data_IF_116169971461
#
_entry.id   IF_116169971461
#
_cell.length_a   1.000
_cell.length_b   1.000
_cell.length_c   1.000
_cell.angle_alpha   90.00
_cell.angle_beta   90.00
_cell.angle_gamma   90.00
#
_symmetry.space_group_name_H-M   'P 1'
#
loop_
_entity.id
_entity.type
_entity.pdbx_description
1 polymer ?
#
# COMPACT_ATOMS: atom_id res chain seq x y z
N UNK A 1 -61.80 54.79 1.96
CA UNK A 1 -60.65 54.44 2.43
C UNK A 1 -60.70 53.23 0.95
N UNK A 2 -59.78 53.37 0.29
CA UNK A 2 -59.30 52.79 -1.00
C UNK A 2 -58.01 51.67 -0.44
N UNK A 3 -57.97 50.87 -0.17
CA UNK A 3 -57.10 49.75 0.04
C UNK A 3 -56.63 49.50 -1.36
N UNK A 4 -55.11 50.17 -1.52
CA UNK A 4 -54.61 49.63 -2.95
C UNK A 4 -53.69 48.06 -2.47
N UNK A 5 -54.26 47.10 -3.30
CA UNK A 5 -53.52 46.14 -3.04
C UNK A 5 -51.91 45.93 -3.72
N UNK A 6 -50.85 46.41 -3.30
CA UNK A 6 -49.82 46.55 -3.94
C UNK A 6 -49.19 44.73 -4.32
N UNK A 7 -49.44 43.99 -4.92
CA UNK A 7 -48.71 42.81 -5.74
C UNK A 7 -46.97 43.16 -6.10
N UNK A 8 -46.61 42.44 -5.00
CA UNK A 8 -45.47 41.94 -5.19
C UNK A 8 -44.84 40.84 -6.41
N UNK A 9 -44.62 41.39 -7.02
CA UNK A 9 -43.49 40.43 -8.03
C UNK A 9 -42.54 39.73 -7.52
N UNK A 10 -41.81 38.26 -7.28
CA UNK A 10 -40.70 38.47 -6.66
C UNK A 10 -40.07 36.87 -7.82
N UNK A 11 -38.88 37.69 -8.53
CA UNK A 11 -38.21 37.02 -9.31
C UNK A 11 -37.01 35.54 -8.73
N UNK A 12 -37.24 34.35 -8.85
CA UNK A 12 -36.02 33.47 -8.54
C UNK A 12 -35.49 33.43 -9.89
N UNK A 13 -34.09 33.81 -10.02
CA UNK A 13 -33.33 33.31 -10.75
C UNK A 13 -32.66 31.87 -10.23
N UNK A 14 -32.86 31.10 -10.95
CA UNK A 14 -32.32 29.57 -10.89
C UNK A 14 -31.03 29.84 -12.14
N UNK A 15 -29.98 29.63 -11.45
CA UNK A 15 -28.56 29.44 -12.06
C UNK A 15 -28.17 27.82 -11.99
N UNK A 16 -28.69 27.56 -13.49
CA UNK A 16 -27.94 26.32 -13.73
C UNK A 16 -26.37 26.16 -13.94
N UNK A 17 -25.62 26.09 -13.33
CA UNK A 17 -24.16 25.78 -13.64
C UNK A 17 -23.65 23.99 -14.20
N UNK A 18 -23.62 23.87 -15.23
CA UNK A 18 -23.57 22.73 -16.47
C UNK A 18 -22.13 22.42 -15.92
N UNK A 19 -21.48 21.76 -14.98
CA UNK A 19 -19.90 21.06 -15.00
C UNK A 19 -19.90 20.56 -16.49
N UNK A 20 -19.08 20.43 -17.27
CA UNK A 20 -18.66 19.56 -18.35
C UNK A 20 -17.49 19.10 -17.86
N UNK A 21 -16.66 17.81 -18.11
CA UNK A 21 -15.60 17.50 -17.95
C UNK A 21 -15.31 16.97 -19.17
N UNK A 22 -13.94 17.31 -19.37
CA UNK A 22 -13.16 16.90 -20.37
C UNK A 22 -12.67 15.19 -20.15
N UNK A 23 -12.90 14.88 -21.14
CA UNK A 23 -12.21 13.12 -20.97
C UNK A 23 -10.58 13.33 -21.66
N UNK A 24 -10.00 12.95 -20.52
CA UNK A 24 -8.56 12.70 -20.66
C UNK A 24 -8.53 11.52 -21.76
N UNK A 25 -7.69 11.91 -22.91
CA UNK A 25 -7.08 11.26 -23.88
C UNK A 25 -6.12 10.03 -23.46
N UNK A 26 -6.78 9.45 -23.35
CA UNK A 26 -5.95 7.92 -22.88
C UNK A 26 -6.82 6.25 -21.91
N UNK A 27 -6.00 5.80 -21.71
CA UNK A 27 -6.28 4.44 -21.69
C UNK A 27 -6.67 3.89 -19.97
N UNK A 28 -7.63 3.32 -19.60
CA UNK A 28 -8.01 2.76 -18.42
C UNK A 28 -7.23 1.05 -18.25
N UNK A 29 -6.16 0.87 -17.15
CA UNK A 29 -5.86 -0.21 -16.97
C UNK A 29 -6.48 -0.46 -14.89
N UNK A 30 -6.70 -2.01 -15.83
CA UNK A 30 -7.69 -2.37 -14.32
C UNK A 30 -7.48 -4.00 -14.29
N UNK A 31 -7.53 -4.40 -13.41
CA UNK A 31 -7.77 -6.32 -13.21
C UNK A 31 -8.65 -6.35 -12.29
N UNK A 32 -10.03 -7.10 -12.69
CA UNK A 32 -11.01 -7.13 -11.89
C UNK A 32 -10.74 -7.92 -10.78
N UNK A 33 -11.05 -7.31 -9.32
CA UNK A 33 -10.66 -8.17 -8.35
C UNK A 33 -11.36 -9.79 -8.33
N UNK A 34 -10.81 -10.43 -8.45
CA UNK A 34 -10.86 -11.74 -8.17
C UNK A 34 -9.68 -12.72 -7.93
N UNK A 35 -10.23 -13.94 -7.06
CA UNK A 35 -9.05 -14.70 -6.99
C UNK A 35 -9.22 -15.83 -5.04
N UNK A 36 -10.49 -15.25 -4.52
CA UNK A 36 -11.30 -15.94 -3.14
C UNK A 36 -9.59 -16.11 -2.32
N UNK A 37 -9.76 -16.87 -1.73
CA UNK A 37 -8.61 -17.38 -0.86
C UNK A 37 -7.62 -18.13 -1.62
N UNK A 38 -6.04 -17.55 -1.47
CA UNK A 38 -5.49 -18.53 -2.41
C UNK A 38 -5.47 -18.16 -3.33
N UNK A 39 -5.83 -16.81 -3.92
CA UNK A 39 -5.67 -16.27 -5.55
C UNK A 39 -5.73 -17.17 -7.29
N UNK A 40 -6.55 -18.27 -6.90
CA UNK A 40 -6.33 -19.36 -7.95
C UNK A 40 -7.57 -18.82 -8.90
N UNK A 41 -8.18 -17.59 -9.21
CA UNK A 41 -8.81 -17.32 -10.32
C UNK A 41 -8.56 -15.44 -10.34
N UNK A 42 -9.00 -14.88 -11.33
CA UNK A 42 -9.00 -13.23 -11.45
C UNK A 42 -7.87 -12.89 -11.79
N UNK A 43 -6.78 -13.52 -12.36
CA UNK A 43 -5.74 -13.46 -13.06
C UNK A 43 -5.49 -12.90 -14.62
N UNK A 44 -6.20 -11.18 -14.54
CA UNK A 44 -6.94 -10.71 -16.08
C UNK A 44 -7.21 -9.57 -15.60
N UNK A 45 -5.76 -8.95 -16.85
CA UNK A 45 -5.76 -7.77 -17.20
C UNK A 45 -6.07 -6.71 -17.96
N UNK A 46 -6.80 -5.45 -17.87
CA UNK A 46 -7.11 -5.20 -19.83
C UNK A 46 -6.94 -3.69 -19.88
N UNK A 47 -6.31 -3.49 -21.03
CA UNK A 47 -6.31 -1.75 -20.92
C UNK A 47 -7.45 -1.86 -22.11
N UNK A 48 -8.26 -0.85 -21.67
CA UNK A 48 -9.28 -0.18 -22.54
C UNK A 48 -9.12 1.24 -22.66
N UNK A 49 -9.23 1.68 -23.93
CA UNK A 49 -9.44 2.85 -24.97
C UNK A 49 -10.83 3.70 -24.40
N UNK A 50 -10.77 5.12 -24.78
CA UNK A 50 -12.08 5.92 -24.19
C UNK A 50 -13.51 5.32 -24.48
N UNK A 51 -13.08 4.43 -25.63
CA UNK A 51 -14.83 4.07 -26.17
C UNK A 51 -15.15 2.61 -25.68
N UNK A 52 -14.49 2.41 -24.67
CA UNK A 52 -14.74 0.56 -23.75
C UNK A 52 -14.26 -0.38 -24.76
N UNK A 53 -13.44 0.11 -25.62
CA UNK A 53 -12.33 -0.90 -26.54
C UNK A 53 -11.56 -1.66 -25.86
N UNK A 54 -11.85 -3.13 -25.79
CA UNK A 54 -10.44 -3.98 -24.90
C UNK A 54 -8.99 -3.67 -26.27
N UNK A 55 -8.60 -2.60 -26.03
CA UNK A 55 -6.77 -2.83 -26.37
C UNK A 55 -5.80 -3.90 -26.57
N UNK A 56 -6.00 -4.47 -25.23
CA UNK A 56 -4.92 -5.61 -24.80
C UNK A 56 -5.26 -5.75 -23.67
N UNK A 57 -5.26 -7.50 -23.63
CA UNK A 57 -5.21 -8.35 -22.69
C UNK A 57 -4.16 -9.18 -21.45
N UNK A 58 -3.45 -9.13 -20.42
CA UNK A 58 -2.63 -9.80 -19.91
C UNK A 58 -3.26 -10.91 -19.25
N UNK A 59 -3.29 -12.34 -19.29
CA UNK A 59 -3.17 -13.23 -18.26
C UNK A 59 -2.31 -14.00 -17.61
N UNK A 60 -2.62 -13.78 -15.82
CA UNK A 60 -1.86 -14.98 -15.03
C UNK A 60 -2.20 -16.01 -15.00
N UNK A 61 -1.86 -16.47 -14.13
CA UNK A 61 -2.20 -17.85 -13.26
C UNK A 61 -2.72 -17.66 -12.11
N UNK A 62 -2.91 -16.40 -11.29
CA UNK A 62 -3.14 -16.05 -10.15
C UNK A 62 -3.37 -15.11 -10.11
N UNK A 63 -4.23 -14.48 -9.33
CA UNK A 63 -5.25 -13.49 -9.34
C UNK A 63 -4.62 -12.12 -8.94
N UNK A 64 -4.83 -11.15 -8.73
CA UNK A 64 -4.19 -9.45 -8.66
C UNK A 64 -4.28 -9.42 -7.57
N UNK A 65 -3.03 -9.00 -6.78
CA UNK A 65 -3.29 -8.55 -5.25
C UNK A 65 -3.63 -6.67 -5.36
N UNK A 66 -3.47 -6.33 -6.68
CA UNK A 66 -3.34 -5.00 -6.61
C UNK A 66 -3.57 -4.59 -8.36
N UNK A 67 -3.74 -3.01 -8.53
CA UNK A 67 -3.91 -2.53 -10.16
C UNK A 67 -1.84 -3.28 -10.45
N UNK A 68 -1.96 -3.74 -11.85
CA UNK A 68 -0.94 -3.83 -12.48
C UNK A 68 -0.17 -2.33 -12.40
N UNK A 69 0.54 -2.15 -12.91
CA UNK A 69 1.53 -0.40 -13.46
C UNK A 69 2.22 -1.07 -14.96
N UNK A 70 1.29 -0.09 -15.57
CA UNK A 70 2.26 0.13 -17.39
C UNK A 70 3.30 0.59 -17.28
N UNK A 71 3.95 -0.20 -18.02
CA UNK A 71 5.02 0.85 -18.07
C UNK A 71 5.71 0.98 -19.39
N UNK A 72 6.51 2.17 -20.00
CA UNK A 72 6.78 2.67 -21.03
C UNK A 72 7.00 1.57 -22.24
N UNK A 73 7.39 0.34 -22.44
CA UNK A 73 7.83 0.02 -23.28
C UNK A 73 6.06 -1.52 -23.59
N UNK A 74 5.20 -0.67 -22.95
CA UNK A 74 3.79 -1.39 -22.72
C UNK A 74 3.98 -2.92 -22.08
N UNK A 75 4.74 -3.31 -21.22
CA UNK A 75 4.90 -4.40 -20.30
C UNK A 75 3.68 -4.04 -19.58
N UNK A 76 4.11 -4.49 -18.07
CA UNK A 76 2.94 -4.67 -17.14
C UNK A 76 3.85 -4.83 -16.03
N UNK A 77 4.03 -4.32 -14.63
CA UNK A 77 4.45 -5.02 -13.46
C UNK A 77 3.02 -5.10 -12.56
N UNK A 78 2.92 -6.62 -12.29
CA UNK A 78 1.65 -7.51 -11.81
C UNK A 78 1.93 -7.69 -10.29
N UNK A 79 1.49 -7.21 -10.16
CA UNK A 79 1.09 -7.56 -8.21
C UNK A 79 0.14 -8.94 -8.00
N UNK A 80 0.50 -10.00 -7.59
CA UNK A 80 -0.52 -11.26 -7.50
C UNK A 80 -0.49 -11.57 -6.11
N UNK A 81 -1.28 -12.84 -5.92
CA UNK A 81 -1.88 -13.57 -4.53
C UNK A 81 -1.19 -14.25 -4.76
N UNK A 82 0.02 -14.95 -4.08
CA UNK A 82 0.47 -16.36 -3.20
C UNK A 82 -0.32 -17.43 -3.49
N UNK A 83 -0.36 -18.73 -3.21
CA UNK A 83 -1.03 -19.77 -3.42
C UNK A 83 -1.47 -19.77 -1.87
N UNK A 84 -0.08 -20.10 -1.13
CA UNK A 84 0.36 -20.07 0.19
C UNK A 84 1.02 -18.99 1.17
N UNK A 85 -0.01 -17.74 1.63
CA UNK A 85 0.83 -16.55 1.65
C UNK A 85 0.50 -16.81 3.32
N UNK A 86 1.83 -16.72 3.48
CA UNK A 86 2.23 -16.57 5.54
C UNK A 86 1.27 -15.62 6.47
N UNK A 87 0.85 -14.69 6.05
CA UNK A 87 0.28 -13.75 6.72
C UNK A 87 -0.87 -13.40 5.69
N UNK A 88 -2.07 -13.02 6.83
CA UNK A 88 -3.20 -13.06 5.85
C UNK A 88 -4.45 -11.96 5.85
N UNK A 89 -4.44 -11.04 5.65
CA UNK A 89 -5.75 -10.34 5.46
C UNK A 89 -5.96 -9.53 4.38
N UNK A 90 -6.85 -8.23 4.60
CA UNK A 90 -7.04 -7.31 3.28
C UNK A 90 -5.93 -7.42 2.29
N UNK A 91 -6.12 -7.39 1.52
CA UNK A 91 -5.08 -6.84 0.33
C UNK A 91 -3.95 -7.90 -0.04
N UNK A 92 -3.91 -8.90 0.62
CA UNK A 92 -2.87 -10.10 0.54
C UNK A 92 -2.53 -10.10 -0.78
N UNK A 93 -1.20 -10.55 -1.17
CA UNK A 93 -0.68 -10.98 -1.84
C UNK A 93 0.42 -11.49 -1.90
N UNK A 94 1.79 -11.28 -2.13
CA UNK A 94 2.94 -12.21 -1.91
C UNK A 94 3.94 -11.93 -3.55
N UNK A 95 3.19 -11.86 -4.61
CA UNK A 95 4.26 -12.41 -5.40
C UNK A 95 4.06 -11.14 -6.55
N UNK A 96 5.46 -10.13 -7.47
CA UNK A 96 4.67 -10.00 -8.04
C UNK A 96 5.35 -10.81 -9.93
N UNK A 97 5.07 -10.01 -10.72
CA UNK A 97 5.63 -10.54 -12.42
C UNK A 97 5.82 -9.08 -13.11
N UNK A 98 6.54 -9.41 -13.86
CA UNK A 98 7.30 -8.56 -14.80
C UNK A 98 6.44 -9.23 -15.92
N UNK A 99 4.91 -8.79 -16.93
CA UNK A 99 5.22 -9.38 -18.18
C UNK A 99 4.97 -8.27 -19.29
N UNK A 100 5.43 -9.27 -20.20
CA UNK A 100 5.06 -8.10 -21.74
C UNK A 100 4.01 -7.86 -22.21
N UNK A 101 4.24 -7.27 -23.08
CA UNK A 101 3.03 -7.14 -24.12
C UNK A 101 2.37 -8.48 -24.84
N UNK A 102 3.22 -9.22 -25.06
CA UNK A 102 2.99 -10.67 -25.93
C UNK A 102 2.16 -11.73 -24.85
N UNK A 103 2.54 -11.21 -22.93
CA UNK A 103 1.68 -12.31 -22.23
C UNK A 103 3.03 -13.04 -21.41
N UNK A 104 4.37 -12.67 -22.35
CA UNK A 104 6.12 -13.55 -21.67
C UNK A 104 6.10 -13.22 -19.87
N UNK A 105 5.87 -14.03 -19.31
CA UNK A 105 6.43 -13.69 -18.07
C UNK A 105 8.10 -13.65 -17.96
N UNK A 106 8.68 -12.28 -17.56
CA UNK A 106 10.47 -11.81 -18.36
C UNK A 106 10.84 -12.19 -16.76
N UNK A 107 9.95 -11.49 -15.57
CA UNK A 107 10.26 -12.04 -14.15
C UNK A 107 9.15 -11.86 -13.42
N UNK A 108 10.12 -12.64 -12.11
CA UNK A 108 8.28 -12.82 -10.95
C UNK A 108 9.09 -13.38 -9.69
N UNK A 109 8.80 -12.94 -8.56
CA UNK A 109 9.59 -12.72 -7.42
C UNK A 109 8.41 -12.80 -6.34
N UNK A 110 8.59 -13.79 -5.18
CA UNK A 110 7.82 -13.46 -4.22
C UNK A 110 8.58 -13.21 -3.11
N UNK A 111 7.44 -12.33 -2.18
CA UNK A 111 7.88 -11.68 -1.03
C UNK A 111 6.59 -12.71 -0.11
N UNK A 112 7.22 -13.28 0.56
CA UNK A 112 6.20 -14.09 1.37
C UNK A 112 6.83 -14.88 2.05
N UNK A 113 7.21 -15.04 2.97
CA UNK A 113 7.82 -16.57 3.93
C UNK A 113 8.02 -15.66 5.40
N UNK A 114 8.37 -16.69 6.28
CA UNK A 114 8.17 -16.79 7.81
C UNK A 114 8.22 -14.76 8.23
N UNK A 115 9.32 -14.00 7.71
CA UNK A 115 9.51 -12.67 7.88
C UNK A 115 8.60 -11.92 7.05
N UNK A 116 8.38 -12.02 6.18
CA UNK A 116 7.82 -11.07 5.06
C UNK A 116 6.14 -11.30 3.86
N UNK A 117 5.54 -10.30 4.14
CA UNK A 117 4.46 -10.66 3.07
C UNK A 117 3.74 -9.25 2.71
N UNK A 118 4.14 -9.14 0.93
CA UNK A 118 3.88 -8.46 0.43
C UNK A 118 2.01 -8.33 0.65
N UNK A 119 1.82 -7.08 0.34
CA UNK A 119 -0.13 -6.68 0.54
C UNK A 119 -0.21 -5.57 -0.36
N UNK A 120 -1.09 -5.48 -0.84
CA UNK A 120 -1.96 -3.82 -1.64
C UNK A 120 -0.47 -3.28 -2.42
N UNK A 121 0.26 -2.77 -2.47
CA UNK A 121 0.85 -2.15 -3.93
C UNK A 121 2.15 -2.09 -3.68
N UNK A 122 2.49 -2.27 -4.82
CA UNK A 122 4.42 -1.67 -4.99
C UNK A 122 4.13 -0.54 -6.16
N UNK A 123 5.66 -0.03 -5.91
CA UNK A 123 5.79 1.24 -7.05
C UNK A 123 6.88 0.95 -8.19
N UNK A 124 6.96 0.96 -9.25
CA UNK A 124 7.99 0.43 -9.95
C UNK A 124 8.71 2.07 -10.23
N UNK A 125 10.23 2.30 -9.92
CA UNK A 125 11.01 2.89 -10.18
C UNK A 125 11.71 3.05 -11.36
N UNK A 126 12.28 5.11 -11.63
CA UNK A 126 12.95 4.61 -12.66
C UNK A 126 14.05 4.16 -12.81
N UNK A 127 14.60 3.92 -11.78
CA UNK A 127 15.83 3.05 -12.83
C UNK A 127 15.45 1.70 -12.29
N UNK A 128 14.05 0.96 -12.52
CA UNK A 128 13.81 0.16 -12.72
C UNK A 128 13.98 -1.21 -11.58
N UNK A 129 13.74 -0.94 -10.54
CA UNK A 129 13.47 -1.18 -9.27
C UNK A 129 12.19 -0.71 -8.87
N UNK A 130 11.20 -1.59 -7.94
CA UNK A 130 10.38 -1.87 -7.16
C UNK A 130 10.03 -1.74 -5.92
N UNK A 131 9.42 -0.44 -5.42
CA UNK A 131 9.12 -0.78 -4.45
C UNK A 131 8.14 -1.42 -3.48
N UNK A 132 7.80 -2.30 -2.63
CA UNK A 132 7.03 -3.04 -2.25
C UNK A 132 6.61 -3.17 -0.80
N UNK A 133 5.25 -2.89 -0.48
CA UNK A 133 4.86 -2.58 0.86
C UNK A 133 4.54 -4.18 0.86
N UNK A 134 5.24 -4.57 2.27
CA UNK A 134 4.83 -6.02 3.05
C UNK A 134 4.67 -5.69 4.94
N UNK A 135 3.68 -6.52 5.01
CA UNK A 135 4.11 -6.88 6.42
C UNK A 135 5.07 -7.53 7.13
N UNK A 136 5.54 -6.94 8.17
CA UNK A 136 7.00 -7.43 9.15
C UNK A 136 6.40 -8.40 10.04
N UNK A 137 6.76 -9.40 10.33
CA UNK A 137 6.22 -10.15 11.30
C UNK A 137 6.68 -10.20 12.68
N UNK A 138 5.79 -9.42 13.59
CA UNK A 138 6.40 -9.96 14.83
C UNK A 138 6.13 -10.49 16.11
N UNK A 139 6.37 -11.18 17.05
CA UNK A 139 5.58 -11.85 18.03
C UNK A 139 4.98 -11.25 18.97
N UNK A 140 3.80 -11.23 19.60
CA UNK A 140 3.45 -10.73 21.26
C UNK A 140 4.68 -10.27 21.86
N UNK A 141 6.04 -11.44 21.74
CA UNK A 141 6.74 -10.88 22.74
C UNK A 141 8.11 -9.80 22.40
N UNK A 142 7.88 -9.48 21.13
CA UNK A 142 8.89 -8.64 20.34
C UNK A 142 8.09 -7.26 20.48
N UNK A 143 6.52 -7.11 20.25
CA UNK A 143 5.73 -6.02 20.49
C UNK A 143 6.26 -5.34 22.13
N UNK A 144 5.78 -6.71 23.00
CA UNK A 144 5.67 -6.23 24.69
C UNK A 144 7.08 -5.70 24.94
N UNK A 145 8.22 -6.37 24.21
CA UNK A 145 9.52 -5.85 24.54
C UNK A 145 9.71 -4.67 23.92
N UNK A 146 8.75 -4.02 22.99
CA UNK A 146 9.07 -2.86 22.40
C UNK A 146 7.83 -1.76 23.29
N UNK A 147 7.15 -2.56 24.80
CA UNK A 147 6.51 -1.39 24.94
C UNK A 147 4.35 -1.13 24.59
N UNK A 148 4.55 -2.00 23.78
CA UNK A 148 3.25 -2.26 23.53
C UNK A 148 2.46 -2.71 24.24
N UNK A 149 1.30 -2.50 24.41
CA UNK A 149 0.16 -2.96 25.85
C UNK A 149 -0.36 -4.15 25.99
N UNK A 150 -1.35 -4.43 24.84
CA UNK A 150 -1.99 -5.40 24.36
C UNK A 150 -1.76 -5.82 22.99
N UNK A 151 -2.11 -7.01 22.68
CA UNK A 151 -2.03 -8.16 21.44
C UNK A 151 -3.21 -8.64 21.73
N UNK A 152 -4.80 -8.43 21.40
CA UNK A 152 -5.50 -9.08 21.27
C UNK A 152 -6.54 -9.64 19.61
N UNK A 153 -5.36 -10.45 19.34
CA UNK A 153 -5.72 -11.26 18.17
C UNK A 153 -5.81 -12.71 18.44
N UNK A 154 -6.07 -13.71 17.98
CA UNK A 154 -5.47 -15.07 18.03
C UNK A 154 -4.17 -15.58 17.65
N UNK A 155 -3.61 -14.80 16.64
CA UNK A 155 -2.43 -15.39 16.32
C UNK A 155 -1.07 -14.92 17.52
N UNK A 156 -1.36 -14.13 18.65
CA UNK A 156 -0.94 -13.57 19.18
C UNK A 156 0.60 -12.88 18.24
N UNK A 157 0.40 -12.43 17.44
CA UNK A 157 1.34 -11.29 16.32
C UNK A 157 1.05 -9.62 16.28
N UNK A 158 1.73 -9.40 15.61
CA UNK A 158 1.75 -7.91 15.13
C UNK A 158 2.69 -7.50 14.27
N UNK A 159 1.53 -7.78 13.09
CA UNK A 159 2.22 -7.06 11.57
C UNK A 159 2.74 -5.80 11.23
N UNK A 160 3.36 -5.58 11.40
CA UNK A 160 4.58 -4.40 11.11
C UNK A 160 4.55 -4.21 9.65
N UNK A 161 4.72 -2.46 9.25
CA UNK A 161 5.46 -2.44 7.78
C UNK A 161 6.54 -2.36 7.79
N UNK A 162 7.33 -2.86 6.96
CA UNK A 162 8.44 -3.05 5.73
C UNK A 162 8.30 -2.02 4.44
N UNK A 163 8.99 -1.27 4.13
CA UNK A 163 9.08 -1.20 2.24
C UNK A 163 10.75 -1.52 1.67
N UNK A 164 10.33 -2.52 0.85
CA UNK A 164 11.62 -3.27 0.28
C UNK A 164 11.84 -2.57 -1.11
N UNK A 165 12.92 -1.97 -1.48
CA UNK A 165 13.23 -1.42 -2.77
C UNK A 165 13.94 -3.08 -3.32
N UNK A 166 13.10 -3.98 -4.61
CA UNK A 166 13.63 -4.69 -5.38
C UNK A 166 14.58 -4.24 -6.34
N UNK A 167 15.74 -4.60 -6.54
CA UNK A 167 16.75 -5.08 -8.07
C UNK A 167 16.01 -6.07 -8.46
N UNK A 168 15.43 -6.11 -9.55
CA UNK A 168 15.11 -7.21 -10.52
C UNK A 168 16.61 -8.22 -10.84
N UNK A 169 16.40 -9.57 -10.77
CA UNK A 169 17.32 -10.18 -10.82
C UNK A 169 16.99 -11.62 -12.10
N UNK A 170 16.55 -11.24 -12.95
CA UNK A 170 15.96 -11.95 -14.00
C UNK A 170 16.43 -14.06 -13.97
N UNK A 171 15.61 -14.88 -14.07
CA UNK A 171 14.13 -14.42 -14.66
C UNK A 171 12.84 -14.54 -13.07
N UNK A 172 13.63 -14.77 -12.12
CA UNK A 172 13.24 -15.55 -10.64
C UNK A 172 13.75 -14.83 -9.47
N UNK A 173 14.74 -13.89 -9.55
CA UNK A 173 15.06 -13.76 -8.47
C UNK A 173 15.35 -11.98 -7.80
N UNK A 174 15.71 -11.54 -7.08
CA UNK A 174 15.63 -9.69 -6.42
C UNK A 174 17.03 -9.76 -5.53
N UNK A 175 17.55 -8.44 -5.49
CA UNK A 175 18.33 -8.24 -4.49
C UNK A 175 17.35 -7.07 -3.70
N UNK A 176 17.84 -7.60 -2.25
CA UNK A 176 16.95 -5.99 -1.71
C UNK A 176 17.94 -4.81 -1.73
N UNK A 177 18.15 -3.98 -2.24
CA UNK A 177 19.12 -2.66 -2.27
C UNK A 177 18.68 -1.72 -1.42
N UNK A 178 17.60 -1.20 -0.71
CA UNK A 178 17.27 -0.82 0.49
C UNK A 178 16.04 -1.44 0.93
N UNK A 179 15.91 -0.94 2.36
CA UNK A 179 14.90 -1.46 3.19
C UNK A 179 14.75 0.07 4.12
N UNK A 180 12.78 -0.25 4.57
CA UNK A 180 12.89 1.07 5.49
C UNK A 180 11.70 0.46 6.61
N UNK A 181 11.88 -0.36 8.11
CA UNK A 181 11.20 -0.46 8.89
C UNK A 181 10.60 0.32 9.88
N UNK A 182 9.02 0.18 9.86
CA UNK A 182 8.10 1.05 10.58
C UNK A 182 8.82 1.05 12.00
N UNK A 183 9.08 -0.31 12.49
CA UNK A 183 9.84 -0.98 13.75
C UNK A 183 10.89 -0.21 14.35
N UNK A 184 11.65 0.52 13.55
CA UNK A 184 12.76 1.43 13.84
C UNK A 184 11.89 2.56 14.40
N UNK A 185 11.08 3.25 14.04
CA UNK A 185 10.79 4.49 13.89
C UNK A 185 9.51 4.52 15.08
N UNK A 186 10.04 4.18 16.42
CA UNK A 186 8.46 3.41 17.74
C UNK A 186 9.07 4.50 19.00
N UNK A 187 7.59 4.80 19.31
CA UNK A 187 7.71 5.87 20.61
C UNK A 187 6.44 4.97 21.49
N UNK A 188 6.47 5.13 22.61
CA UNK A 188 5.97 4.76 23.99
C UNK A 188 6.04 5.64 25.06
N UNK A 189 4.91 5.71 25.74
CA UNK A 189 4.96 6.76 27.04
C UNK A 189 4.56 5.64 28.72
N UNK A 190 4.29 4.19 28.06
CA UNK A 190 4.06 3.59 28.99
C UNK A 190 4.84 2.81 29.88
N UNK A 191 6.22 2.23 29.74
CA UNK A 191 7.16 1.83 30.46
C UNK A 191 8.37 2.48 30.43
N UNK A 192 9.23 3.07 31.04
CA UNK A 192 10.88 3.98 30.77
C UNK A 192 11.45 3.21 31.27
N UNK A 193 11.43 1.76 31.41
CA UNK A 193 12.89 0.76 31.08
C UNK A 193 12.61 0.40 29.56
N UNK A 194 11.72 0.33 28.85
CA UNK A 194 11.77 0.16 27.74
C UNK A 194 12.52 0.54 26.80
N UNK A 195 12.58 0.05 25.43
CA UNK A 195 12.87 1.04 24.56
C UNK A 195 11.62 2.24 23.72
N UNK A 196 12.18 3.44 23.01
CA UNK A 196 11.27 4.30 22.73
C UNK A 196 10.66 5.04 23.47
N UNK A 197 11.23 4.93 24.90
CA UNK A 197 10.11 5.83 26.26
C UNK A 197 10.41 7.26 25.91
N UNK A 198 9.53 7.96 26.02
CA UNK A 198 9.16 9.54 25.69
C UNK A 198 7.93 10.29 25.75
N UNK A 199 7.73 11.28 25.57
CA UNK A 199 6.56 12.21 25.29
C UNK A 199 6.24 12.02 23.76
N UNK A 200 5.32 11.16 23.63
CA UNK A 200 5.00 11.05 22.17
C UNK A 200 4.57 12.44 21.27
N UNK A 201 4.20 13.68 22.21
CA UNK A 201 3.50 14.67 21.08
C UNK A 201 5.05 15.58 20.48
N UNK A 202 6.06 14.95 21.57
CA UNK A 202 7.25 16.32 21.37
C UNK A 202 8.13 15.07 20.06
N UNK A 203 7.70 14.35 19.34
CA UNK A 203 7.98 13.32 18.86
C UNK A 203 7.62 13.14 17.40
N UNK A 204 6.89 14.12 16.63
CA UNK A 204 6.12 13.66 15.23
C UNK A 204 6.48 13.18 14.68
N UNK A 205 7.86 12.46 14.26
CA UNK A 205 8.64 11.83 13.69
C UNK A 205 8.49 10.08 13.88
N UNK A 206 8.29 9.41 15.23
CA UNK A 206 7.72 8.38 15.47
C UNK A 206 6.28 8.27 16.02
N UNK A 207 6.51 6.49 15.72
CA UNK A 207 4.84 6.15 15.85
C UNK A 207 4.90 5.46 17.27
N UNK A 208 3.69 6.42 18.01
CA UNK A 208 3.22 5.78 19.04
C UNK A 208 2.96 3.98 18.92
N UNK A 209 3.71 2.80 19.46
CA UNK A 209 3.53 2.20 19.10
C UNK A 209 2.01 1.19 20.12
N UNK A 210 1.74 1.89 20.88
CA UNK A 210 0.23 1.86 21.49
C UNK A 210 -1.17 2.55 20.44
N UNK A 211 -0.75 3.11 19.70
CA UNK A 211 -1.60 3.85 18.76
C UNK A 211 -2.69 2.72 17.94
N UNK A 212 -3.98 2.80 17.95
CA UNK A 212 -4.54 2.04 17.24
C UNK A 212 -4.40 -0.17 17.63
N UNK A 213 -5.66 -0.15 17.26
CA UNK A 213 -5.79 -1.91 17.69
C UNK A 213 -4.94 -2.36 16.76
N UNK A 214 -3.95 -3.76 16.86
CA UNK A 214 -3.52 -5.45 16.42
C UNK A 214 -4.43 -6.26 16.00
N UNK A 215 -4.67 -5.84 14.43
CA UNK A 215 -5.54 -6.96 13.48
C UNK A 215 -7.03 -6.90 14.38
N UNK A 216 -7.92 -8.13 14.21
CA UNK A 216 -8.92 -8.45 14.76
C UNK A 216 -9.11 -10.11 14.73
N UNK A 217 -10.63 -10.61 14.57
CA UNK A 217 -11.20 -11.80 14.45
C UNK A 217 -12.64 -11.75 13.82
N UNK A 218 -13.11 -12.54 13.26
CA UNK A 218 -14.36 -12.08 12.66
C UNK A 218 -14.99 -11.35 11.38
N UNK A 219 -14.45 -10.93 10.52
CA UNK A 219 -14.77 -10.66 9.41
C UNK A 219 -14.31 -11.41 8.08
N UNK A 220 -14.52 -10.97 6.80
CA UNK A 220 -14.38 -12.30 5.66
C UNK A 220 -12.89 -12.06 5.04
N UNK A 221 -12.63 -13.45 5.92
CA UNK A 221 -10.66 -13.17 5.72
C UNK A 221 -9.82 -13.98 6.92
N UNK A 222 -10.81 -14.20 8.08
CA UNK A 222 -10.34 -15.12 9.62
C UNK A 222 -9.62 -13.69 10.04
N UNK A 223 -8.74 -14.49 11.21
CA UNK A 223 -7.78 -13.96 12.18
C UNK A 223 -6.78 -13.35 11.46
N UNK A 224 -6.34 -11.99 12.05
CA UNK A 224 -4.73 -11.34 11.28
C UNK A 224 -4.65 -10.66 12.09
N UNK A 225 -2.87 -10.35 12.53
CA UNK A 225 -2.41 -9.26 12.92
C UNK A 225 -1.96 -7.49 12.19
N UNK A 226 -2.38 -7.44 11.21
CA UNK A 226 -2.45 -6.14 10.36
C UNK A 226 -2.49 -5.06 11.41
N UNK A 227 -1.80 -3.97 11.81
CA UNK A 227 -1.45 -3.27 12.55
C UNK A 227 -1.70 -1.41 11.30
N UNK A 228 -0.92 -1.11 10.81
CA UNK A 228 -1.18 -0.06 10.14
C UNK A 228 -1.90 -0.25 8.98
N UNK A 229 -2.16 -1.33 7.92
CA UNK A 229 -2.67 -1.40 6.61
C UNK A 229 -2.33 -0.21 5.52
N UNK A 230 -1.16 -0.26 5.14
CA UNK A 230 -0.42 0.21 4.69
C UNK A 230 -0.76 0.00 3.25
N UNK A 231 -2.17 0.60 2.38
CA UNK A 231 -2.42 -0.12 0.90
C UNK A 231 -2.04 0.77 -0.14
N UNK A 232 -1.03 1.36 -0.09
CA UNK A 232 -0.90 2.48 -1.47
C UNK A 232 0.79 3.10 -0.95
N UNK A 233 1.63 3.10 -2.16
CA UNK A 233 2.89 3.43 -2.02
C UNK A 233 2.73 4.60 -3.35
N UNK A 234 3.83 5.28 -2.98
CA UNK A 234 4.03 6.65 -4.56
C UNK A 234 5.56 6.94 -4.17
N UNK A 235 5.98 7.47 -5.44
CA UNK A 235 7.41 7.87 -5.44
C UNK A 235 8.27 8.80 -5.90
N UNK A 236 8.12 10.33 -5.05
CA UNK A 236 8.19 11.17 -5.86
C UNK A 236 9.59 11.55 -6.72
N UNK A 237 10.05 11.36 -7.49
CA UNK A 237 11.85 11.31 -7.96
C UNK A 237 12.54 12.90 -7.94
N UNK A 238 11.37 13.80 -8.19
CA UNK A 238 12.04 15.17 -7.87
C UNK A 238 12.97 15.00 -6.33
N UNK A 239 12.39 14.95 -5.38
CA UNK A 239 12.70 15.02 -3.87
C UNK A 239 13.41 13.77 -3.23
N UNK A 240 12.77 12.56 -4.06
CA UNK A 240 13.75 11.42 -3.07
C UNK A 240 12.94 10.87 -2.25
N UNK A 241 11.41 10.92 -2.42
CA UNK A 241 10.59 10.41 -1.26
C UNK A 241 9.43 9.42 -1.82
N UNK A 242 8.99 8.88 -0.90
CA UNK A 242 8.07 7.69 -0.63
C UNK A 242 7.23 8.15 0.06
N UNK A 243 5.87 7.90 -0.21
CA UNK A 243 4.45 8.51 -0.11
C UNK A 243 3.60 6.93 0.49
N UNK A 244 3.45 7.12 1.59
CA UNK A 244 2.84 5.66 1.70
C UNK A 244 1.43 6.17 2.62
N UNK A 245 0.22 5.49 2.45
CA UNK A 245 -1.60 5.54 3.09
C UNK A 245 -1.73 4.40 3.89
N UNK A 246 -2.25 4.99 5.38
CA UNK A 246 -2.40 3.84 6.52
C UNK A 246 -3.71 4.20 6.37
N UNK A 247 -4.36 2.95 6.01
CA UNK A 247 -6.30 3.23 6.61
C UNK A 247 -6.75 2.76 7.53
N UNK A 248 -5.98 2.03 8.33
CA UNK A 248 -6.20 2.19 10.00
C UNK A 248 -6.10 3.01 11.06
N UNK A 249 -5.16 4.48 10.03
CA UNK A 249 -4.40 5.27 11.10
C UNK A 249 -5.10 7.06 11.07
N UNK A 250 -5.36 6.44 9.60
CA UNK A 250 -6.53 8.21 8.45
C UNK A 250 -4.96 9.04 8.44
N UNK A 251 -4.24 8.66 8.00
CA UNK A 251 -2.34 8.88 8.01
C UNK A 251 -1.84 8.99 6.61
N UNK A 252 -1.10 10.05 6.39
CA UNK A 252 -0.16 9.70 4.91
C UNK A 252 1.11 9.65 5.76
N UNK A 253 2.67 9.04 5.21
CA UNK A 253 3.50 9.46 5.41
C UNK A 253 4.75 9.92 4.31
N UNK A 254 5.67 10.37 5.12
CA UNK A 254 6.30 10.75 3.82
C UNK A 254 7.90 10.08 4.28
N UNK A 255 8.84 9.67 3.70
CA UNK A 255 9.73 9.07 3.82
C UNK A 255 10.82 9.50 2.76
N UNK A 256 12.03 9.65 3.56
CA UNK A 256 13.16 10.48 3.02
C UNK A 256 13.76 8.38 2.10
N UNK A 257 13.98 8.93 0.62
CA UNK A 257 14.93 7.52 0.41
C UNK A 257 16.11 8.16 -0.58
N UNK A 258 16.53 8.95 0.55
CA UNK A 258 17.80 9.57 -0.02
C UNK A 258 18.76 8.51 0.62
N UNK A 259 18.30 8.21 1.63
CA UNK A 259 19.56 7.19 3.07
C UNK A 259 19.82 6.01 2.43
N UNK A 260 20.62 5.55 3.03
CA UNK A 260 21.15 4.35 3.04
C UNK A 260 20.34 3.58 4.16
N UNK A 261 19.96 1.94 4.05
CA UNK A 261 19.52 1.11 4.88
C UNK A 261 20.08 1.27 6.12
N UNK A 262 21.35 1.24 6.74
CA UNK A 262 21.51 1.82 7.65
C UNK A 262 20.96 3.17 8.49
N UNK A 263 21.07 3.86 7.63
CA UNK A 263 20.77 5.62 7.78
C UNK A 263 19.23 5.60 8.01
N UNK A 264 18.66 5.00 7.17
CA UNK A 264 16.91 4.97 7.59
C UNK A 264 16.78 4.46 8.75
N UNK A 265 17.12 3.32 9.27
CA UNK A 265 17.52 2.76 10.95
C UNK A 265 17.19 3.78 11.88
N UNK A 266 18.27 4.33 11.73
CA UNK A 266 19.10 5.05 12.65
C UNK A 266 18.66 6.67 12.59
N UNK A 267 17.92 7.30 12.31
CA UNK A 267 17.32 8.31 12.15
C UNK A 267 18.35 9.52 11.82
N UNK A 268 19.25 9.15 11.12
CA UNK A 268 20.38 10.00 10.86
C UNK A 268 20.63 9.98 9.13
N UNK A 269 21.54 11.04 8.59
CA UNK A 269 21.33 11.13 7.15
C UNK A 269 20.42 11.92 6.51
N UNK A 270 19.97 11.23 5.33
CA UNK A 270 19.02 11.94 4.26
C UNK A 270 18.96 13.34 3.56
N UNK A 271 18.30 13.71 2.84
CA UNK A 271 18.44 14.93 2.17
C UNK A 271 17.30 15.91 2.52
N UNK A 272 15.68 15.02 2.63
CA UNK A 272 14.54 15.58 2.46
C UNK A 272 14.18 16.39 4.05
#
# INVERSE_FOLDING_TARGET
MNYGIKISLTSFILGITLCSAEVFDGYTLFSPTGGGPGGGTGGTSYLLDNNMNTVHTWVHPRGAASMPYLLADSSIIYPYRVQSPTMSAGGVGGGIAHIAWDGTVLWQFTVSDDIYQHHHDVQPLPNGNILVVAWERKTAADAYAMGRQIIDNPLGEMWSTAILELEMVLPNQANIVWEWHLWDHLIQDYDSSLPGFGVISEHPELMDINYGDVGGGGGPGGSNADWKHINAIDYNPNLDQIVISSRHHDEVYIIDHSTTTEEAAGHAGGNS
#
